data_IF_267657759262
#
_entry.id   IF_267657759262
#
_cell.length_a   1.000
_cell.length_b   1.000
_cell.length_c   1.000
_cell.angle_alpha   90.00
_cell.angle_beta   90.00
_cell.angle_gamma   90.00
#
_symmetry.space_group_name_H-M   'P 1'
#
loop_
_entity.id
_entity.type
_entity.pdbx_description
1 polymer ?
#
# COMPACT_ATOMS: atom_id res chain seq x y z
N UNK A 1 14.22 -6.13 2.68
CA UNK A 1 13.83 -5.37 1.28
C UNK A 1 13.60 -3.87 1.95
N UNK A 2 13.78 -2.85 0.93
CA UNK A 2 13.51 -1.63 1.35
C UNK A 2 12.17 -1.31 1.95
N UNK A 3 12.64 -0.15 2.97
CA UNK A 3 10.77 0.65 3.26
C UNK A 3 10.61 1.86 2.83
N UNK A 4 9.81 2.83 2.17
CA UNK A 4 9.39 4.02 2.36
C UNK A 4 8.37 4.69 2.81
N UNK A 5 8.49 5.75 3.28
CA UNK A 5 7.22 6.49 4.14
C UNK A 5 6.19 7.50 2.94
N UNK A 6 5.27 7.12 3.11
CA UNK A 6 4.01 7.80 2.74
C UNK A 6 3.20 8.56 3.27
N UNK A 7 2.55 9.96 3.01
CA UNK A 7 1.58 10.44 3.75
C UNK A 7 0.07 9.69 2.55
N UNK A 8 -0.82 9.17 3.28
CA UNK A 8 -1.92 8.73 2.11
C UNK A 8 -3.15 9.16 3.21
N UNK A 9 -4.37 9.16 2.65
CA UNK A 9 -5.42 9.28 3.42
C UNK A 9 -6.39 7.85 4.03
N UNK A 10 -6.34 7.57 4.87
CA UNK A 10 -6.40 6.33 5.62
C UNK A 10 -8.31 6.58 6.34
N UNK A 11 -9.05 6.08 6.22
CA UNK A 11 -10.52 6.36 6.55
C UNK A 11 -10.98 8.12 6.79
N UNK A 12 -10.72 8.96 5.68
CA UNK A 12 -10.71 10.28 5.47
C UNK A 12 -9.65 10.95 6.30
N UNK A 13 -8.40 10.30 7.05
CA UNK A 13 -7.32 11.03 7.65
C UNK A 13 -5.85 10.74 7.14
N UNK A 14 -5.44 11.63 6.88
CA UNK A 14 -3.91 11.92 6.48
C UNK A 14 -2.80 11.12 7.55
N UNK A 15 -2.54 10.32 7.01
CA UNK A 15 -1.59 9.06 7.67
C UNK A 15 -0.13 9.33 7.27
N UNK A 16 0.72 9.18 7.71
CA UNK A 16 2.08 8.45 7.61
C UNK A 16 2.14 7.03 7.53
N UNK A 17 2.17 6.06 6.35
CA UNK A 17 2.11 4.59 6.07
C UNK A 17 3.74 4.47 5.43
N UNK A 18 3.96 3.65 6.02
CA UNK A 18 5.74 2.98 6.07
C UNK A 18 5.02 1.56 5.08
N UNK A 19 5.19 1.41 4.28
CA UNK A 19 5.56 0.74 3.05
C UNK A 19 6.43 -0.07 2.91
N UNK A 20 6.65 -1.28 2.86
CA UNK A 20 7.95 -2.45 2.76
C UNK A 20 7.30 -3.09 1.36
N UNK A 21 7.88 -3.00 0.17
CA UNK A 21 7.61 -3.83 -1.07
C UNK A 21 7.85 -5.25 -0.58
N UNK A 22 7.22 -6.35 -1.01
CA UNK A 22 7.64 -7.95 -0.76
C UNK A 22 7.20 -8.35 -2.26
N UNK A 23 7.80 -9.47 -2.65
CA UNK A 23 8.01 -10.48 -4.21
C UNK A 23 7.16 -11.83 -3.47
N UNK A 24 6.06 -11.91 -4.37
CA UNK A 24 5.27 -13.03 -4.62
C UNK A 24 6.75 -14.03 -5.64
N UNK A 25 6.61 -15.77 -5.77
CA UNK A 25 7.41 -16.11 -6.09
C UNK A 25 7.19 -15.84 -7.64
N UNK A 26 6.00 -15.47 -8.24
CA UNK A 26 5.31 -15.44 -9.73
C UNK A 26 5.68 -14.12 -9.91
N UNK A 27 6.70 -13.78 -9.45
CA UNK A 27 7.25 -12.12 -9.85
C UNK A 27 6.44 -10.98 -9.09
N UNK A 28 5.59 -11.37 -8.66
CA UNK A 28 4.58 -9.78 -8.85
C UNK A 28 4.44 -9.24 -7.52
N UNK A 29 4.72 -7.84 -7.25
CA UNK A 29 5.16 -6.85 -6.23
C UNK A 29 3.92 -6.81 -5.52
N UNK A 30 3.71 -7.02 -3.84
CA UNK A 30 2.96 -6.83 -3.12
C UNK A 30 3.39 -6.15 -2.05
N UNK A 31 2.70 -5.03 -1.39
CA UNK A 31 3.07 -3.83 -0.69
C UNK A 31 2.01 -3.74 0.88
N UNK A 32 2.99 -3.93 1.89
CA UNK A 32 2.86 -4.49 3.08
C UNK A 32 2.81 -2.97 4.01
N UNK A 33 1.97 -3.05 4.25
CA UNK A 33 1.39 -0.94 5.33
C UNK A 33 1.36 -1.47 6.30
N UNK A 34 2.36 -0.23 6.93
CA UNK A 34 2.08 -0.24 8.56
C UNK A 34 1.91 1.63 9.04
N UNK A 35 1.23 1.43 10.41
CA UNK A 35 0.91 2.80 10.71
C UNK A 35 1.52 2.46 12.43
N UNK A 36 2.41 3.58 12.35
CA UNK A 36 3.30 3.55 13.86
C UNK A 36 3.80 1.99 14.18
N UNK A 37 4.58 1.05 12.74
CA UNK A 37 4.62 0.39 12.80
C UNK A 37 3.76 -1.13 13.12
N UNK A 38 2.39 -0.80 13.41
CA UNK A 38 1.78 -1.76 12.83
C UNK A 38 1.17 -2.43 11.38
N UNK A 39 1.45 -3.35 10.96
CA UNK A 39 0.61 -3.84 9.81
C UNK A 39 -1.07 -3.79 9.93
N UNK A 40 -0.92 -2.36 8.84
CA UNK A 40 -2.84 -2.23 8.88
C UNK A 40 -3.25 -2.66 7.70
N UNK A 41 -2.52 -3.22 6.75
CA UNK A 41 -2.99 -4.17 5.24
C UNK A 41 -1.81 -4.35 4.42
N UNK A 42 -1.99 -5.13 3.77
CA UNK A 42 -1.22 -5.56 2.19
C UNK A 42 -1.97 -5.45 1.40
N UNK A 43 -1.24 -4.40 0.06
CA UNK A 43 -2.12 -4.51 -0.89
C UNK A 43 -1.29 -4.45 -2.25
N UNK A 44 -1.80 -4.50 -3.38
CA UNK A 44 -1.02 -4.74 -4.71
C UNK A 44 -1.82 -4.09 -5.98
N UNK A 45 -0.89 -3.20 -7.01
CA UNK A 45 -1.52 -3.15 -8.56
C UNK A 45 -1.76 -4.48 -8.89
N UNK A 46 -2.94 -4.62 -9.76
CA UNK A 46 -3.33 -6.07 -10.28
C UNK A 46 -3.06 -5.36 -11.99
N UNK A 47 -3.21 -5.76 -12.58
CA UNK A 47 -3.65 -5.83 -14.06
C UNK A 47 -3.97 -4.41 -14.85
N UNK A 48 -5.29 -4.35 -14.51
CA UNK A 48 -5.92 -3.01 -14.55
C UNK A 48 -5.28 -1.77 -14.15
N UNK A 49 -4.63 -1.58 -13.66
CA UNK A 49 -3.79 -0.46 -12.67
C UNK A 49 -4.82 -0.07 -11.57
N UNK A 50 -5.20 -1.59 -11.17
CA UNK A 50 -6.47 -1.42 -9.53
C UNK A 50 -5.96 -1.78 -8.44
N UNK A 51 -5.79 -1.07 -7.61
CA UNK A 51 -5.13 -1.53 -6.31
C UNK A 51 -6.24 -2.31 -5.48
N UNK A 52 -5.98 -3.39 -4.99
CA UNK A 52 -6.58 -4.28 -4.25
C UNK A 52 -5.50 -4.43 -2.85
N UNK A 53 -6.69 -4.90 -2.34
CA UNK A 53 -6.14 -5.13 -0.60
C UNK A 53 -6.26 -6.74 -0.65
N UNK A 54 -5.28 -7.07 -0.44
CA UNK A 54 -5.12 -8.57 -0.18
C UNK A 54 -5.00 -9.07 1.37
N UNK A 55 -4.73 -7.84 2.39
CA UNK A 55 -5.01 -8.48 3.19
C UNK A 55 -5.39 -7.41 4.09
N UNK A 56 -5.79 -7.16 5.94
CA UNK A 56 -6.26 -5.96 6.05
C UNK A 56 -7.80 -5.55 6.22
N UNK A 57 -8.41 -4.83 6.63
CA UNK A 57 -9.81 -4.17 6.71
C UNK A 57 -9.69 -2.42 6.27
N UNK A 58 -8.85 -1.93 4.95
CA UNK A 58 -9.14 -0.63 5.07
C UNK A 58 -10.49 -0.55 3.78
N UNK A 59 -10.71 0.24 3.72
CA UNK A 59 -11.86 0.52 2.87
C UNK A 59 -11.36 1.21 1.84
N UNK A 60 -11.57 0.82 0.07
CA UNK A 60 -11.44 1.17 -1.34
C UNK A 60 -10.72 2.61 -1.31
N UNK A 61 -11.72 3.40 -0.93
CA UNK A 61 -10.95 4.91 -0.80
C UNK A 61 -9.20 5.03 -0.26
N UNK A 62 -9.17 4.52 0.94
CA UNK A 62 -8.07 4.24 1.41
C UNK A 62 -6.86 3.50 0.35
N UNK A 63 -7.13 1.93 0.52
CA UNK A 63 -6.35 1.52 -0.53
C UNK A 63 -5.62 1.94 -1.98
N UNK A 64 -6.71 2.73 -2.42
CA UNK A 64 -6.35 3.59 -3.56
C UNK A 64 -5.69 4.97 -3.22
N UNK A 65 -5.95 5.30 -2.41
CA UNK A 65 -5.13 6.54 -2.19
C UNK A 65 -3.37 6.07 -1.50
N UNK A 66 -3.03 5.54 -0.93
CA UNK A 66 -2.05 4.15 -0.80
C UNK A 66 -1.65 4.33 -1.90
N UNK A 67 -2.03 3.64 -2.94
CA UNK A 67 -1.73 3.25 -4.54
C UNK A 67 -0.72 4.14 -4.85
N UNK A 68 -1.89 5.13 -4.90
CA UNK A 68 -1.72 6.32 -5.78
C UNK A 68 -0.24 7.40 -5.17
N UNK A 69 -0.21 6.94 -4.24
CA UNK A 69 1.79 7.78 -3.74
C UNK A 69 2.39 6.48 -3.64
N UNK A 70 2.08 5.27 -3.61
CA UNK A 70 3.30 4.34 -4.05
C UNK A 70 3.71 4.24 -5.66
N UNK A 71 2.62 5.03 -6.31
CA UNK A 71 3.41 5.06 -8.03
C UNK A 71 3.92 6.52 -7.88
N UNK A 72 3.84 7.20 -7.08
CA UNK A 72 4.65 8.74 -7.35
C UNK A 72 6.04 8.35 -6.61
N UNK A 73 6.00 7.51 -5.45
CA UNK A 73 7.64 6.90 -5.21
C UNK A 73 8.42 6.13 -6.48
N UNK A 74 7.61 5.55 -7.19
CA UNK A 74 8.42 4.48 -8.23
C UNK A 74 8.21 5.04 -9.15
N UNK A 75 7.94 6.62 -9.88
CA UNK A 75 8.09 7.49 -11.15
C UNK A 75 9.48 8.44 -10.84
#
# INVERSE_FOLDING_TARGET
>A
MPSFEIEAIINGIPQKVTVKTEETTDGVPYYVCSIAGEQVSEIRNDIDDTWLQLWGNLDKQSVKSIGEEIEKVHH
#
